data_IF_288423331503
#
_entry.id   IF_288423331503
#
_cell.length_a   1.000
_cell.length_b   1.000
_cell.length_c   1.000
_cell.angle_alpha   90.00
_cell.angle_beta   90.00
_cell.angle_gamma   90.00
#
_symmetry.space_group_name_H-M   'P 1'
#
loop_
_entity.id
_entity.type
_entity.pdbx_description
1 polymer ?
#
# COMPACT_ATOMS: atom_id res chain seq x y z
N UNK A 1 7.56 16.04 -13.57
CA UNK A 1 7.58 15.43 -12.38
C UNK A 1 7.96 16.26 -11.45
N UNK A 2 6.95 17.49 -11.05
CA UNK A 2 7.13 18.23 -9.95
C UNK A 2 7.58 17.61 -8.35
N UNK A 3 8.54 17.19 -8.11
CA UNK A 3 8.94 16.89 -6.96
C UNK A 3 8.57 17.68 -5.75
N UNK A 4 7.64 17.60 -4.47
CA UNK A 4 7.63 18.56 -3.51
C UNK A 4 8.86 18.90 -2.47
N UNK A 5 9.04 20.57 -2.45
CA UNK A 5 10.14 20.87 -1.63
C UNK A 5 10.06 20.46 0.25
N UNK A 6 10.89 20.53 0.13
CA UNK A 6 11.74 19.65 1.86
C UNK A 6 10.94 20.81 2.81
N UNK A 7 10.10 21.27 3.24
CA UNK A 7 9.25 21.57 4.58
C UNK A 7 8.81 20.69 5.54
N UNK A 8 8.92 20.57 6.79
CA UNK A 8 7.92 19.88 7.37
C UNK A 8 6.79 20.20 7.83
N UNK A 9 5.94 19.26 6.77
CA UNK A 9 4.65 19.09 6.49
C UNK A 9 4.03 18.10 6.64
N UNK A 10 3.05 17.83 7.83
CA UNK A 10 2.58 16.67 7.75
C UNK A 10 1.82 16.14 6.69
N UNK A 11 1.98 14.79 6.09
CA UNK A 11 1.91 14.72 4.55
C UNK A 11 -0.05 14.60 4.26
N UNK A 12 -0.89 15.29 4.23
CA UNK A 12 -2.03 15.36 3.99
C UNK A 12 -2.73 14.49 2.61
N UNK A 13 -3.19 13.21 3.20
CA UNK A 13 -3.62 12.09 2.12
C UNK A 13 -4.31 12.90 1.26
N UNK A 14 -4.57 12.92 -0.12
CA UNK A 14 -5.84 13.68 -0.73
C UNK A 14 -5.62 12.46 -1.91
N UNK A 15 -7.29 11.93 -1.81
CA UNK A 15 -7.59 10.91 -2.48
C UNK A 15 -7.76 11.06 -3.80
N UNK A 16 -7.09 10.80 -4.64
CA UNK A 16 -7.17 11.06 -6.27
C UNK A 16 -8.76 11.15 -6.62
N UNK A 17 -9.31 11.48 -7.70
CA UNK A 17 -10.18 11.27 -8.62
C UNK A 17 -9.68 9.83 -9.21
N UNK A 18 -10.88 8.76 -9.34
CA UNK A 18 -10.27 7.61 -9.63
C UNK A 18 -11.41 7.38 -11.23
N UNK A 19 -10.49 7.11 -12.22
CA UNK A 19 -11.32 6.87 -13.30
C UNK A 19 -12.17 5.13 -13.12
N UNK A 20 -13.19 5.30 -13.32
CA UNK A 20 -13.62 3.87 -13.43
C UNK A 20 -14.16 3.48 -14.63
N UNK A 21 -13.78 4.28 -16.15
CA UNK A 21 -13.60 3.69 -17.23
C UNK A 21 -12.07 3.44 -17.96
N UNK A 22 -11.29 3.46 -16.89
CA UNK A 22 -9.83 3.24 -17.47
C UNK A 22 -9.21 2.04 -17.98
N UNK A 23 -9.14 1.86 -18.85
CA UNK A 23 -8.78 0.50 -19.62
C UNK A 23 -7.02 -0.15 -19.08
N UNK A 24 -6.42 0.82 -18.63
CA UNK A 24 -5.25 0.68 -18.31
C UNK A 24 -5.29 1.13 -16.80
N UNK A 25 -4.23 0.21 -15.48
CA UNK A 25 -4.04 1.08 -14.07
C UNK A 25 -3.44 1.93 -14.73
N UNK A 26 -2.71 2.94 -15.28
CA UNK A 26 -1.99 3.62 -15.64
C UNK A 26 -2.73 4.96 -16.05
N UNK A 27 -3.94 4.76 -16.27
CA UNK A 27 -4.92 5.75 -17.10
C UNK A 27 -6.30 5.77 -15.42
N UNK A 28 -5.87 5.13 -14.26
CA UNK A 28 -7.12 5.15 -13.07
C UNK A 28 -6.61 5.82 -12.70
N UNK A 29 -5.48 7.19 -12.65
CA UNK A 29 -5.41 8.14 -11.84
C UNK A 29 -5.00 9.28 -13.08
N UNK A 30 -5.22 10.44 -12.80
CA UNK A 30 -4.49 11.48 -13.58
C UNK A 30 -3.49 12.15 -12.72
N UNK A 31 -2.11 11.50 -13.45
CA UNK A 31 -0.93 11.74 -12.72
C UNK A 31 0.01 13.32 -13.09
N UNK A 32 -0.83 13.93 -14.18
CA UNK A 32 -0.53 15.16 -14.16
C UNK A 32 -0.61 16.14 -13.15
N UNK A 33 -1.73 15.86 -12.72
CA UNK A 33 -2.41 16.47 -11.46
C UNK A 33 -2.24 16.44 -10.19
N UNK A 34 -1.48 15.24 -9.88
CA UNK A 34 -0.99 14.89 -8.69
C UNK A 34 -0.01 14.77 -8.44
N UNK A 35 0.34 15.34 -6.98
CA UNK A 35 2.13 15.23 -6.41
C UNK A 35 2.55 13.96 -6.03
N UNK A 36 3.12 13.34 -6.63
CA UNK A 36 4.31 12.13 -6.52
C UNK A 36 4.66 12.27 -5.37
N UNK A 37 4.88 11.75 -3.95
CA UNK A 37 5.54 11.93 -2.71
C UNK A 37 6.27 10.72 -3.02
N UNK A 38 7.66 10.19 -3.18
CA UNK A 38 8.31 9.20 -3.77
C UNK A 38 8.50 8.19 -2.58
N UNK A 39 8.39 6.86 -1.98
CA UNK A 39 7.94 6.89 -0.59
C UNK A 39 9.17 6.38 0.31
N UNK A 40 9.13 6.49 1.39
CA UNK A 40 10.17 7.02 2.45
C UNK A 40 11.63 6.36 1.95
N UNK A 41 11.77 5.07 1.90
CA UNK A 41 13.01 4.11 0.82
C UNK A 41 13.44 4.95 0.06
N UNK A 42 13.21 5.54 -0.95
CA UNK A 42 13.52 6.40 -2.33
C UNK A 42 13.74 7.61 -1.86
N UNK A 43 13.96 8.15 -0.59
CA UNK A 43 13.61 9.26 -0.14
C UNK A 43 14.89 10.30 -0.43
N UNK A 44 15.98 9.31 -0.40
CA UNK A 44 17.39 10.24 -0.08
C UNK A 44 17.88 9.77 -1.72
N UNK A 45 17.24 8.71 -2.59
CA UNK A 45 17.90 8.71 -4.10
C UNK A 45 17.68 9.79 -5.10
N UNK A 46 18.87 10.42 -5.64
CA UNK A 46 18.04 11.10 -7.08
C UNK A 46 17.09 10.37 -7.91
N UNK A 47 16.82 10.70 -9.18
CA UNK A 47 15.60 10.60 -9.90
C UNK A 47 16.92 9.86 -11.06
N UNK A 48 18.05 10.26 -10.82
CA UNK A 48 19.48 10.18 -12.03
C UNK A 48 19.64 8.46 -11.60
N UNK A 49 19.85 8.38 -10.28
CA UNK A 49 20.47 6.97 -9.37
C UNK A 49 19.18 6.11 -10.08
N UNK A 50 18.12 6.47 -9.08
CA UNK A 50 16.63 5.63 -10.00
C UNK A 50 16.77 4.99 -11.27
N UNK A 51 16.99 5.93 -12.14
CA UNK A 51 16.97 5.39 -13.32
C UNK A 51 18.42 4.53 -13.78
N UNK A 52 19.45 4.75 -13.40
CA UNK A 52 20.58 3.64 -13.49
C UNK A 52 20.45 2.62 -12.98
N UNK A 53 19.71 2.37 -12.11
CA UNK A 53 18.85 1.15 -11.16
C UNK A 53 18.35 0.58 -12.01
N UNK A 54 17.43 1.06 -12.33
CA UNK A 54 16.23 0.61 -13.03
C UNK A 54 16.49 -0.05 -14.99
N UNK A 55 17.58 0.51 -15.29
CA UNK A 55 18.63 0.37 -16.36
C UNK A 55 19.38 -0.61 -16.33
N UNK A 56 19.68 -1.23 -14.98
CA UNK A 56 20.96 -2.40 -14.78
C UNK A 56 22.29 -1.84 -14.70
N UNK A 57 22.45 -0.33 -15.09
CA UNK A 57 23.54 0.32 -14.80
C UNK A 57 24.65 0.19 -13.43
N UNK A 58 23.84 -0.40 -12.33
CA UNK A 58 24.27 -0.47 -10.52
C UNK A 58 23.46 -1.30 -10.30
N UNK A 59 24.55 -2.12 -9.37
CA UNK A 59 23.87 -3.25 -8.65
C UNK A 59 23.03 -2.27 -7.37
N UNK A 60 22.32 -3.22 -6.72
CA UNK A 60 20.86 -3.08 -5.89
C UNK A 60 22.30 -2.99 -5.00
N UNK A 61 22.80 -3.54 -4.48
CA UNK A 61 24.28 -3.68 -3.43
C UNK A 61 24.80 -2.77 -3.11
N UNK A 62 25.15 -1.73 -4.60
CA UNK A 62 25.91 -0.99 -4.21
C UNK A 62 24.83 0.73 -3.93
N UNK A 63 24.02 0.37 -4.21
CA UNK A 63 22.88 1.46 -4.18
C UNK A 63 22.75 1.78 -2.23
N UNK A 64 22.80 3.14 -1.83
CA UNK A 64 22.41 3.44 -0.62
C UNK A 64 20.75 2.98 0.07
N UNK A 65 20.08 1.87 -0.51
CA UNK A 65 18.45 2.32 -0.09
C UNK A 65 18.83 1.30 1.70
N UNK A 66 17.71 2.09 2.26
CA UNK A 66 17.45 1.24 3.43
C UNK A 66 17.20 -0.47 3.50
N UNK A 67 17.97 -0.79 3.92
CA UNK A 67 18.28 -2.04 3.71
C UNK A 67 17.28 -3.33 5.31
N UNK A 68 15.93 -3.10 4.73
CA UNK A 68 15.10 -3.85 5.80
C UNK A 68 14.99 -5.13 5.99
N UNK A 69 15.45 -6.01 7.47
CA UNK A 69 15.62 -7.19 7.66
C UNK A 69 14.13 -8.00 6.98
N UNK A 70 13.79 -8.39 5.90
CA UNK A 70 12.76 -8.75 4.78
C UNK A 70 13.41 -10.79 5.52
N UNK A 71 14.06 -11.24 6.06
CA UNK A 71 14.35 -12.42 5.96
C UNK A 71 14.16 -13.11 7.43
N UNK A 72 13.12 -12.05 8.44
CA UNK A 72 13.72 -12.56 10.03
C UNK A 72 11.82 -13.44 9.64
N UNK A 73 12.21 -14.63 10.91
CA UNK A 73 11.17 -15.01 11.27
C UNK A 73 9.98 -14.87 11.83
N UNK A 74 10.48 -13.58 11.67
CA UNK A 74 9.07 -12.78 12.16
C UNK A 74 7.87 -12.66 11.21
N UNK A 75 9.12 -11.82 9.82
CA UNK A 75 8.31 -11.71 8.82
C UNK A 75 7.70 -12.68 8.28
N UNK A 76 8.16 -13.71 8.27
CA UNK A 76 7.85 -15.10 7.58
C UNK A 76 6.34 -15.68 8.50
N UNK A 77 6.43 -15.45 9.44
CA UNK A 77 5.51 -16.13 10.48
C UNK A 77 4.15 -14.82 9.88
N UNK A 78 4.36 -13.67 10.13
CA UNK A 78 3.19 -12.74 9.52
C UNK A 78 3.00 -12.90 8.22
N UNK A 79 3.53 -13.47 7.18
CA UNK A 79 3.57 -14.04 5.73
C UNK A 79 2.35 -15.00 5.55
N UNK A 80 3.26 -16.37 6.51
CA UNK A 80 2.18 -17.69 6.53
C UNK A 80 0.79 -17.01 7.20
N UNK A 81 0.52 -16.31 8.37
CA UNK A 81 -0.30 -15.89 8.63
C UNK A 81 -1.18 -15.12 7.97
N UNK A 82 -1.09 -14.18 7.44
CA UNK A 82 -1.85 -13.33 6.38
C UNK A 82 -2.53 -14.01 4.92
N UNK A 83 -1.36 -15.60 4.80
CA UNK A 83 -1.71 -16.50 3.66
C UNK A 83 -2.56 -17.21 4.11
N UNK A 84 -2.47 -17.91 5.19
CA UNK A 84 -3.80 -18.70 5.85
C UNK A 84 -4.79 -18.13 5.85
N UNK A 85 -4.70 -16.72 6.58
CA UNK A 85 -6.39 -16.00 6.88
C UNK A 85 -6.88 -15.55 5.20
N UNK A 86 -6.10 -14.91 4.26
CA UNK A 86 -6.59 -15.10 3.02
C UNK A 86 -7.33 -16.34 2.33
N UNK A 87 -6.55 -17.66 2.47
CA UNK A 87 -7.14 -18.22 1.33
C UNK A 87 -8.09 -19.06 2.20
N UNK A 88 -8.77 -18.71 3.26
CA UNK A 88 -9.70 -18.91 3.96
C UNK A 88 -11.10 -18.03 3.59
N UNK A 89 -10.70 -17.13 2.48
CA UNK A 89 -11.37 -16.52 2.12
C UNK A 89 -11.63 -16.38 0.21
N UNK A 90 -10.79 -17.10 0.00
CA UNK A 90 -10.43 -17.21 -1.60
C UNK A 90 -11.24 -18.08 -1.90
N UNK A 91 -12.09 -17.93 -3.35
CA UNK A 91 -13.36 -18.47 -3.50
C UNK A 91 -14.62 -17.61 -3.34
N UNK A 92 -15.49 -17.51 -4.35
CA UNK A 92 -16.97 -16.81 -4.26
C UNK A 92 -17.55 -17.39 -3.18
N UNK A 93 -17.71 -18.89 -2.74
CA UNK A 93 -18.44 -19.20 -2.08
C UNK A 93 -17.34 -19.57 -0.57
N UNK A 94 -16.56 -19.37 -0.33
CA UNK A 94 -15.91 -19.36 0.95
C UNK A 94 -15.93 -17.41 1.41
N UNK A 95 -16.12 -16.57 0.56
CA UNK A 95 -15.99 -15.27 0.43
C UNK A 95 -17.69 -14.67 0.50
N UNK A 96 -18.70 -15.32 0.17
CA UNK A 96 -20.08 -15.39 0.67
C UNK A 96 -20.46 -15.75 1.87
N UNK A 97 -19.29 -17.12 2.46
CA UNK A 97 -20.15 -17.48 3.83
C UNK A 97 -19.32 -16.62 4.83
N UNK A 98 -18.06 -16.29 4.53
CA UNK A 98 -17.53 -15.23 5.52
C UNK A 98 -18.29 -13.84 5.65
N UNK A 99 -18.84 -13.32 4.59
CA UNK A 99 -19.53 -12.12 4.72
C UNK A 99 -20.58 -12.56 5.56
N UNK A 100 -21.75 -13.27 5.37
CA UNK A 100 -22.65 -13.61 6.29
C UNK A 100 -22.21 -13.92 7.82
N UNK A 101 -21.34 -15.08 7.74
CA UNK A 101 -21.12 -15.16 9.08
C UNK A 101 -20.32 -13.80 9.83
N UNK A 102 -19.81 -12.58 9.16
CA UNK A 102 -19.34 -12.00 10.22
C UNK A 102 -20.62 -10.35 10.07
N UNK A 103 -21.63 -10.52 9.28
CA UNK A 103 -22.84 -9.51 8.93
C UNK A 103 -23.39 -10.51 10.66
N UNK A 104 -23.82 -11.81 10.78
CA UNK A 104 -24.78 -12.26 11.82
C UNK A 104 -23.58 -12.07 13.23
N UNK A 105 -22.68 -12.35 13.25
CA UNK A 105 -21.94 -11.87 14.51
C UNK A 105 -21.94 -10.72 14.78
N UNK A 106 -21.98 -9.34 13.81
CA UNK A 106 -22.28 -8.28 14.28
C UNK A 106 -23.57 -7.68 14.66
N UNK A 107 -24.63 -8.69 14.27
CA UNK A 107 -25.79 -8.37 15.10
C UNK A 107 -26.15 -8.82 16.14
N UNK A 108 -25.16 -9.78 16.79
CA UNK A 108 -25.43 -10.58 18.04
C UNK A 108 -24.62 -9.36 19.00
N UNK A 109 -23.63 -8.73 18.68
CA UNK A 109 -22.35 -7.49 19.03
C UNK A 109 -23.93 -6.65 19.60
N UNK A 110 -23.28 -5.98 21.29
CA UNK A 110 -24.08 -4.77 21.48
C UNK A 110 -23.93 -3.64 20.57
N UNK A 111 -24.90 -2.51 20.93
CA UNK A 111 -24.52 -1.63 20.39
C UNK A 111 -24.30 -0.86 21.29
N UNK A 112 -23.02 -0.35 21.25
CA UNK A 112 -22.26 0.83 22.34
C UNK A 112 -23.03 1.90 21.63
N UNK A 113 -22.86 3.02 22.68
CA UNK A 113 -22.93 4.08 22.24
C UNK A 113 -21.75 4.81 21.61
N UNK A 114 -21.56 5.50 20.26
CA UNK A 114 -20.89 5.89 19.83
C UNK A 114 -20.54 7.15 20.70
N UNK A 115 -18.97 7.72 20.78
CA UNK A 115 -18.21 8.30 21.15
C UNK A 115 -19.13 9.82 21.29
N UNK A 116 -19.49 10.44 22.58
CA UNK A 116 -19.87 11.77 22.63
C UNK A 116 -18.95 12.59 22.00
N UNK A 117 -19.41 13.72 20.94
CA UNK A 117 -18.53 14.65 21.24
C UNK A 117 -18.15 15.86 21.92
#
# INVERSE_FOLDING_TARGET
MKLAQKGNYVHRFVIPAVTFGATDNVDLIDWKVFYVTPPPVLRQNSSHELLKLILGDVSMDDTDFIKFPSHTQSVERIVKLVTEASRKRFGPQNRDGFIRATLESRKQMSQFESKKE
#
